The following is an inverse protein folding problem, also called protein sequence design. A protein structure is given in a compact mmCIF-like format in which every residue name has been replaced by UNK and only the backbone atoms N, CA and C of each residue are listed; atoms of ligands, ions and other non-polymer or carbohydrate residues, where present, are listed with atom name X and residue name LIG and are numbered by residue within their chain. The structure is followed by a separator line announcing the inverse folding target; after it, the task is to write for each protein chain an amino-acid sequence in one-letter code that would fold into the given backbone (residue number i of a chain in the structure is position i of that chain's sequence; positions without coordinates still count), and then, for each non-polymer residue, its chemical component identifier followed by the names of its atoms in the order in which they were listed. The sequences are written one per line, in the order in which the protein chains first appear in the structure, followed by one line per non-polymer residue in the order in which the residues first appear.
data_IF_860272409049
#
_entry.id   IF_860272409049
#
_cell.length_a   1.000
_cell.length_b   1.000
_cell.length_c   1.000
_cell.angle_alpha   90.00
_cell.angle_beta   90.00
_cell.angle_gamma   90.00
#
_symmetry.space_group_name_H-M   'P 1'
#
loop_
_entity.id
_entity.type
_entity.pdbx_description
1 polymer ?
#
# COMPACT_ATOMS: atom_id res chain seq x y z
N UNK A 1 20.78 0.93 8.81
CA UNK A 1 20.12 1.28 7.92
C UNK A 1 19.58 1.32 6.81
N UNK A 2 18.46 2.17 6.38
CA UNK A 2 16.85 1.96 5.53
C UNK A 2 17.66 1.61 4.18
N UNK A 3 17.06 0.86 3.44
CA UNK A 3 17.76 -0.05 2.27
C UNK A 3 16.56 0.55 1.18
N UNK A 4 15.79 0.52 1.92
CA UNK A 4 13.85 0.64 1.42
C UNK A 4 13.31 2.11 1.41
N UNK A 5 12.52 2.65 0.22
CA UNK A 5 11.75 3.69 0.21
C UNK A 5 10.35 2.97 -0.27
N UNK A 6 9.56 3.96 0.21
CA UNK A 6 8.48 3.94 0.16
C UNK A 6 7.50 5.09 -0.86
N UNK A 7 7.29 4.85 -2.09
CA UNK A 7 6.75 6.12 -2.42
C UNK A 7 5.21 6.19 -2.89
N UNK A 8 4.76 6.84 -3.46
CA UNK A 8 3.42 7.16 -3.57
C UNK A 8 2.99 7.56 -5.06
N UNK A 9 1.98 6.91 -5.86
CA UNK A 9 1.80 7.71 -6.89
C UNK A 9 0.67 8.61 -6.54
N UNK A 10 0.90 9.66 -7.93
CA UNK A 10 -0.08 10.89 -7.39
C UNK A 10 -0.97 10.58 -7.27
N UNK A 11 -1.36 9.60 -8.17
CA UNK A 11 -3.50 9.63 -7.99
C UNK A 11 -3.50 8.67 -6.44
N UNK A 12 -2.51 7.75 -6.39
CA UNK A 12 -2.62 7.57 -4.84
C UNK A 12 -2.80 8.01 -3.66
N UNK A 13 -2.11 9.27 -4.03
CA UNK A 13 -1.41 10.41 -3.07
C UNK A 13 -2.76 11.14 -2.56
N UNK A 14 -3.20 11.25 -3.52
CA UNK A 14 -4.79 11.98 -3.42
C UNK A 14 -5.95 11.07 -2.38
N UNK A 15 -5.84 10.24 -3.34
CA UNK A 15 -6.70 9.05 -2.02
C UNK A 15 -6.14 9.18 -0.94
N UNK A 16 -4.83 8.38 -0.26
CA UNK A 16 -4.16 8.53 1.15
C UNK A 16 -4.98 9.80 1.86
N UNK A 17 -4.85 10.70 1.31
CA UNK A 17 -4.78 11.52 1.93
C UNK A 17 -6.75 12.44 1.92
N UNK A 18 -7.47 11.41 1.45
CA UNK A 18 -8.61 11.41 1.78
C UNK A 18 -9.50 10.17 2.81
N UNK A 19 -8.21 9.13 3.09
CA UNK A 19 -8.91 8.36 4.16
C UNK A 19 -8.93 9.16 5.37
N UNK A 20 -9.62 8.26 6.66
CA UNK A 20 -9.66 8.96 7.91
C UNK A 20 -8.34 9.39 8.76
N UNK A 21 -7.77 9.97 9.28
CA UNK A 21 -6.49 10.86 9.91
C UNK A 21 -6.06 9.30 10.89
N UNK A 22 -6.52 8.10 11.23
CA UNK A 22 -6.31 7.15 12.12
C UNK A 22 -5.80 5.93 10.82
N UNK A 23 -5.96 6.13 9.93
CA UNK A 23 -5.70 5.01 9.00
C UNK A 23 -4.90 5.83 8.07
N UNK A 24 -4.31 7.13 8.09
CA UNK A 24 -3.55 7.81 7.71
C UNK A 24 -2.21 7.79 8.77
N UNK A 25 -2.31 7.81 9.54
CA UNK A 25 -1.27 7.53 10.78
C UNK A 25 -0.77 6.15 10.49
N UNK A 26 -1.54 4.96 10.66
CA UNK A 26 -1.27 3.74 10.84
C UNK A 26 -0.77 3.54 9.04
N UNK A 27 -0.70 4.24 8.14
CA UNK A 27 0.13 3.91 6.61
C UNK A 27 1.41 4.43 6.90
N UNK A 28 1.60 5.33 7.64
CA UNK A 28 3.42 5.98 7.58
C UNK A 28 3.61 4.96 8.71
N UNK A 29 3.57 4.74 9.42
CA UNK A 29 3.59 3.51 10.41
C UNK A 29 3.92 2.29 10.25
N UNK A 30 3.27 1.60 8.96
CA UNK A 30 3.62 0.59 8.40
C UNK A 30 4.61 0.99 7.02
N UNK A 31 4.41 2.10 6.96
CA UNK A 31 5.08 2.81 5.61
C UNK A 31 6.81 2.38 6.27
N UNK A 32 7.38 3.03 7.79
CA UNK A 32 8.27 3.38 8.18
C UNK A 32 8.91 1.64 8.22
N UNK A 33 7.78 0.73 8.96
CA UNK A 33 8.42 -0.50 9.34
C UNK A 33 9.06 -0.72 7.87
N UNK A 34 8.04 -0.92 6.76
CA UNK A 34 8.57 -1.75 5.77
C UNK A 34 10.09 -0.87 4.89
N UNK A 35 10.38 0.48 5.02
CA UNK A 35 11.32 1.27 4.86
C UNK A 35 13.04 0.74 5.82
N UNK A 36 12.39 0.86 6.87
CA UNK A 36 13.32 0.14 8.38
C UNK A 36 13.95 -1.42 7.84
N UNK A 37 13.16 -2.43 7.64
CA UNK A 37 13.04 -3.90 7.73
C UNK A 37 12.84 -4.58 5.98
N UNK A 38 12.07 -4.03 5.09
CA UNK A 38 11.95 -4.71 3.83
C UNK A 38 10.94 -4.92 4.08
N UNK A 39 10.36 -5.29 2.75
CA UNK A 39 8.96 -5.87 2.68
C UNK A 39 8.85 -7.43 2.95
N UNK A 40 10.16 -8.41 2.76
CA UNK A 40 10.13 -9.30 3.20
C UNK A 40 9.77 -10.08 4.68
N UNK A 41 10.18 -8.57 5.86
CA UNK A 41 10.14 -8.86 6.91
C UNK A 41 9.07 -8.49 7.37
N UNK A 42 8.52 -7.69 7.10
CA UNK A 42 6.94 -7.53 7.37
C UNK A 42 6.09 -8.15 7.08
N UNK A 43 5.24 -8.60 7.56
CA UNK A 43 4.23 -9.88 7.75
C UNK A 43 2.97 -9.30 8.32
N UNK A 44 1.74 -10.18 8.01
CA UNK A 44 0.85 -10.05 9.12
C UNK A 44 0.89 -9.46 10.09
N UNK A 45 -0.10 -8.79 10.96
CA UNK A 45 -1.25 -8.30 9.97
C UNK A 45 -1.41 -7.18 8.81
N UNK A 46 0.19 -6.60 9.08
CA UNK A 46 0.22 -5.07 8.61
C UNK A 46 0.37 -5.58 6.72
N UNK A 47 0.63 -6.37 6.18
CA UNK A 47 1.16 -6.52 4.54
C UNK A 47 0.38 -8.47 4.47
N UNK A 48 0.28 -8.13 3.27
CA UNK A 48 0.00 -9.29 2.73
C UNK A 48 0.19 -9.39 1.00
N UNK A 49 0.94 -10.56 0.71
CA UNK A 49 0.52 -10.41 -1.04
C UNK A 49 -0.85 -10.72 -1.54
N UNK A 50 -0.93 -9.89 -2.68
CA UNK A 50 -2.23 -9.99 -3.70
C UNK A 50 -1.02 -10.51 -4.65
N UNK A 51 -1.91 -10.45 -6.00
CA UNK A 51 -1.66 -11.72 -7.22
C UNK A 51 -0.51 -10.66 -7.90
N UNK A 52 -0.06 -11.21 -9.06
CA UNK A 52 1.18 -11.09 -9.70
C UNK A 52 2.58 -10.67 -9.02
N UNK A 53 2.58 -9.60 -8.90
CA UNK A 53 3.50 -8.50 -8.13
C UNK A 53 3.01 -7.43 -7.03
N UNK A 54 1.78 -7.36 -7.04
CA UNK A 54 1.01 -6.56 -6.11
C UNK A 54 1.41 -7.21 -4.80
N UNK A 55 1.57 -6.34 -3.49
CA UNK A 55 1.04 -6.75 -2.22
C UNK A 55 0.16 -5.36 -1.56
N UNK A 56 -0.44 -5.67 -0.59
CA UNK A 56 -1.33 -4.81 -0.26
C UNK A 56 -0.75 -4.58 1.56
N UNK A 57 -1.12 -3.30 1.87
CA UNK A 57 -1.00 -2.95 3.30
C UNK A 57 -2.40 -2.44 3.82
N UNK A 58 -2.30 -3.23 4.79
CA UNK A 58 -3.71 -3.03 5.73
C UNK A 58 -4.04 -1.96 6.68
N UNK A 59 -4.41 -1.23 6.53
CA UNK A 59 -4.54 0.20 7.95
C UNK A 59 -5.98 0.08 8.51
N UNK A 60 -5.79 -0.43 9.99
CA UNK A 60 -6.98 -0.60 10.33
C UNK A 60 -7.23 0.98 11.44
N UNK A 61 -8.74 1.02 11.61
CA UNK A 61 -8.87 2.03 11.74
C UNK A 61 -10.24 2.39 12.82
N UNK A 62 -10.77 2.79 13.25
CA UNK A 62 -11.80 3.08 14.05
C UNK A 62 -12.90 2.22 12.84
N UNK A 63 -12.87 2.92 11.99
CA UNK A 63 -14.75 2.82 11.16
C UNK A 63 -14.42 1.98 10.22
N UNK A 64 -13.49 1.11 9.76
CA UNK A 64 -12.62 0.13 8.88
C UNK A 64 -11.44 -0.10 8.84
N UNK A 65 -11.00 -0.80 7.70
CA UNK A 65 -9.49 -1.00 7.59
C UNK A 65 -9.69 -0.56 5.71
N UNK A 66 -8.53 1.02 5.88
CA UNK A 66 -8.30 1.18 4.43
C UNK A 66 -7.15 0.33 3.95
N UNK A 67 -7.01 0.30 2.44
CA UNK A 67 -5.74 -0.57 1.87
C UNK A 67 -5.14 0.06 0.98
N UNK A 68 -3.66 -0.28 0.78
CA UNK A 68 -2.87 0.71 -0.02
C UNK A 68 -1.99 -0.73 -0.68
N UNK A 69 -2.62 -1.13 -1.99
CA UNK A 69 -2.09 -1.63 -3.01
C UNK A 69 -0.34 -1.02 -3.52
N UNK A 70 0.41 -1.80 -3.27
CA UNK A 70 1.99 -1.81 -3.85
C UNK A 70 2.72 -2.68 -4.26
N UNK A 71 3.39 -2.21 -5.19
CA UNK A 71 4.78 -3.14 -5.94
C UNK A 71 5.65 -2.99 -5.61
N UNK A 72 6.77 -3.42 -5.76
CA UNK A 72 8.32 -3.36 -5.58
C UNK A 72 8.69 -2.98 -7.45
N UNK A 73 9.61 -1.61 -7.03
CA UNK A 73 9.89 -1.28 -8.24
C UNK A 73 11.41 -1.00 -7.99
N UNK A 74 12.20 -0.40 -9.34
CA UNK A 74 13.79 -0.30 -9.35
C UNK A 74 14.20 0.33 -8.32
N UNK A 75 15.18 0.41 -7.91
CA UNK A 75 16.11 1.00 -6.87
C UNK A 75 15.64 1.06 -5.22
N UNK A 76 15.14 0.20 -5.02
CA UNK A 76 14.37 -0.92 -4.01
C UNK A 76 13.16 0.40 -3.76
N UNK A 77 12.52 0.50 -4.11
CA UNK A 77 11.33 1.12 -3.71
C UNK A 77 10.10 0.59 -3.57
N UNK A 78 9.09 0.72 -3.00
CA UNK A 78 7.96 0.37 -2.66
C UNK A 78 6.82 1.53 -3.59
N UNK A 79 6.43 1.12 -4.30
CA UNK A 79 5.33 2.40 -4.84
C UNK A 79 3.89 1.88 -4.81
N UNK A 80 3.23 2.71 -3.82
CA UNK A 80 2.10 2.66 -3.46
C UNK A 80 1.04 2.86 -5.00
N UNK A 81 0.30 2.31 -5.28
CA UNK A 81 -0.57 2.49 -6.37
C UNK A 81 -1.74 2.91 -6.17
N UNK A 82 -2.81 2.37 -5.32
CA UNK A 82 -4.32 2.41 -5.18
C UNK A 82 -4.44 2.52 -3.62
N UNK A 83 -5.09 3.68 -3.21
CA UNK A 83 -5.27 3.64 -1.27
C UNK A 83 -6.66 4.01 -1.67
N UNK A 84 -7.61 2.58 -0.53
CA UNK A 84 -9.28 3.10 -0.72
C UNK A 84 -9.58 2.48 0.93
N UNK A 85 -11.03 2.56 0.82
CA UNK A 85 -11.18 1.77 2.32
C UNK A 85 -12.07 1.08 2.05
N UNK A 86 -12.16 -0.28 2.48
CA UNK A 86 -13.42 -1.01 2.50
C UNK A 86 -13.74 -2.15 3.26
N UNK A 87 -15.08 -2.37 3.56
CA UNK A 87 -15.36 -2.93 4.94
C UNK A 87 -15.57 -4.57 4.81
N UNK A 88 -15.03 -5.27 2.94
CA UNK A 88 -14.83 -6.86 3.36
C UNK A 88 -13.57 -6.82 3.43
N UNK A 89 -13.21 -8.30 3.64
CA UNK A 89 -12.03 -8.72 3.54
C UNK A 89 -11.05 -8.71 2.48
N UNK A 90 -12.31 -9.12 1.37
CA UNK A 90 -11.74 -9.52 -0.17
C UNK A 90 -11.46 -7.94 -0.83
N UNK A 91 -9.99 -7.69 -1.70
CA UNK A 91 -9.57 -7.06 -2.03
C UNK A 91 -10.46 -6.99 -3.26
N UNK A 92 -11.34 -6.32 -3.70
CA UNK A 92 -11.69 -6.59 -5.10
C UNK A 92 -11.34 -6.29 -6.20
N UNK A 93 -11.30 -7.03 -7.86
CA UNK A 93 -10.50 -7.09 -8.59
C UNK A 93 -10.62 -5.74 -9.37
N UNK A 94 -11.73 -4.56 -9.04
CA UNK A 94 -11.76 -3.57 -9.46
C UNK A 94 -10.25 -2.53 -9.06
N UNK A 95 -10.12 -2.76 -7.49
CA UNK A 95 -8.87 -2.29 -6.87
C UNK A 95 -7.54 -2.89 -7.88
N UNK A 96 -7.31 -3.79 -8.04
CA UNK A 96 -6.35 -4.66 -8.81
C UNK A 96 -6.48 -4.18 -10.16
N UNK A 97 -6.87 -4.10 -10.50
CA UNK A 97 -6.94 -3.12 -12.11
C UNK A 97 -6.24 -2.08 -12.49
N UNK A 98 -6.88 -1.08 -11.43
CA UNK A 98 -6.36 0.03 -10.63
C UNK A 98 -4.82 0.30 -11.07
N UNK A 99 -4.55 -0.72 -10.06
CA UNK A 99 -3.35 -0.86 -9.70
C UNK A 99 -1.78 -1.24 -10.42
N UNK A 100 -2.84 -1.96 -11.47
CA UNK A 100 -1.93 -2.77 -12.12
C UNK A 100 -1.98 -1.80 -13.68
N UNK A 101 -2.95 -1.07 -13.86
CA UNK A 101 -2.87 -0.05 -14.71
C UNK A 101 -1.79 1.46 -14.28
N UNK A 102 -1.66 1.58 -12.85
CA UNK A 102 -0.74 2.34 -12.69
C UNK A 102 0.54 2.20 -12.46
N UNK A 103 0.82 1.38 -12.26
CA UNK A 103 2.09 0.31 -12.54
C UNK A 103 2.64 0.24 -13.69
N UNK A 104 1.92 0.46 -15.26
CA UNK A 104 1.98 0.35 -16.16
C UNK A 104 2.57 1.38 -16.44
N UNK A 105 1.72 2.96 -16.16
CA UNK A 105 1.85 3.86 -16.51
C UNK A 105 3.49 4.62 -16.14
N UNK A 106 4.20 3.91 -15.17
CA UNK A 106 5.32 4.48 -14.49
C UNK A 106 6.13 3.47 -14.82
N UNK A 107 5.89 2.82 -15.76
CA UNK A 107 7.76 2.02 -16.50
C UNK A 107 7.89 2.58 -17.81
#
# INVERSE_FOLDING_TARGET
MADWTVRVHPQAEAELKAIPADMQARFLHIAELLEAFGPQKVGMPHVRPLERKLWEMRMHGRDGIARAVYAAVQGRALLVLHVFVKKTQATPRSAIETALKRLESVK
#
